data_IF_339987179583
#
_entry.id   IF_339987179583
#
_cell.length_a   1.000
_cell.length_b   1.000
_cell.length_c   1.000
_cell.angle_alpha   90.00
_cell.angle_beta   90.00
_cell.angle_gamma   90.00
#
_symmetry.space_group_name_H-M   'P 1'
#
loop_
_entity.id
_entity.type
_entity.pdbx_description
1 polymer ?
#
# COMPACT_ATOMS: atom_id res chain seq x y z
N UNK A 1 21.00 -13.79 1.92
CA UNK A 1 21.25 -12.24 2.45
C UNK A 1 20.03 -12.73 3.75
N UNK A 2 20.01 -12.02 4.92
CA UNK A 2 19.65 -11.74 5.97
C UNK A 2 18.13 -10.98 6.02
N UNK A 3 18.25 -9.73 4.98
CA UNK A 3 17.73 -9.10 5.15
C UNK A 3 17.01 -8.29 4.03
N UNK A 4 17.07 -7.14 3.86
CA UNK A 4 16.55 -6.34 2.57
C UNK A 4 17.26 -5.30 2.34
N UNK A 5 17.85 -5.36 0.91
CA UNK A 5 18.35 -4.23 0.11
C UNK A 5 17.79 -4.16 -1.52
N UNK A 6 17.25 -2.70 -1.83
CA UNK A 6 17.23 -3.24 -3.17
C UNK A 6 16.63 -1.48 -3.45
N UNK A 7 16.28 -1.34 -4.96
CA UNK A 7 16.64 -0.12 -5.30
C UNK A 7 14.67 0.37 -5.53
N UNK A 8 14.31 0.47 -4.09
CA UNK A 8 12.61 0.83 -3.76
C UNK A 8 12.04 1.92 -4.65
N UNK A 9 12.70 2.97 -4.97
CA UNK A 9 11.61 3.87 -6.31
C UNK A 9 11.67 3.28 -7.46
N UNK A 10 12.99 3.00 -7.91
CA UNK A 10 12.73 1.76 -8.75
C UNK A 10 11.60 0.95 -9.46
N UNK A 11 11.77 0.04 -8.28
CA UNK A 11 10.81 -1.30 -8.31
C UNK A 11 9.45 -0.88 -8.24
N UNK A 12 9.22 0.57 -6.89
CA UNK A 12 8.27 1.12 -7.02
C UNK A 12 7.17 1.24 -8.36
N UNK A 13 7.80 2.48 -9.06
CA UNK A 13 7.81 2.94 -9.89
C UNK A 13 7.33 2.29 -11.30
N UNK A 14 8.10 1.16 -11.23
CA UNK A 14 8.48 0.33 -12.65
C UNK A 14 6.88 -0.68 -12.12
N UNK A 15 6.44 -1.20 -10.73
CA UNK A 15 5.28 -2.30 -10.73
C UNK A 15 4.41 -1.97 -11.35
N UNK A 16 3.68 -2.68 -11.76
CA UNK A 16 2.03 -2.97 -12.25
C UNK A 16 1.10 -3.42 -11.58
N UNK A 17 1.51 -4.55 -10.55
CA UNK A 17 0.97 -5.31 -9.59
C UNK A 17 -0.02 -4.22 -8.76
N UNK A 18 -1.34 -4.95 -8.43
CA UNK A 18 -2.34 -4.31 -6.99
C UNK A 18 -1.09 -4.06 -6.07
N UNK A 19 -0.72 -5.24 -5.77
CA UNK A 19 0.39 -5.66 -4.34
C UNK A 19 0.97 -6.83 -4.66
N UNK A 20 2.15 -6.73 -4.09
CA UNK A 20 3.45 -7.20 -4.11
C UNK A 20 4.26 -7.39 -2.80
N UNK A 21 4.23 -8.16 -2.34
CA UNK A 21 5.33 -8.24 -1.02
C UNK A 21 6.27 -8.57 -1.07
N UNK A 22 7.30 -7.79 -0.86
CA UNK A 22 8.79 -7.36 -1.20
C UNK A 22 10.16 -8.47 0.12
N UNK A 23 9.57 -7.68 1.29
CA UNK A 23 9.69 -8.66 2.20
C UNK A 23 9.54 -8.52 3.14
N UNK A 24 9.43 -9.76 4.17
CA UNK A 24 8.76 -9.55 5.32
C UNK A 24 9.54 -9.94 6.22
N UNK A 25 9.82 -9.38 7.82
CA UNK A 25 10.39 -9.00 8.50
C UNK A 25 9.98 -9.71 10.09
N UNK A 26 10.69 -9.45 10.97
CA UNK A 26 9.57 -9.88 12.11
C UNK A 26 9.19 -8.85 12.41
N UNK A 27 9.38 -7.47 12.55
CA UNK A 27 8.40 -6.48 12.79
C UNK A 27 8.08 -5.74 11.85
N UNK A 28 8.26 -5.58 10.41
CA UNK A 28 7.76 -5.20 9.65
C UNK A 28 7.80 -5.62 8.23
N UNK A 29 6.86 -4.97 7.31
CA UNK A 29 6.83 -5.75 6.06
C UNK A 29 6.92 -4.83 4.87
N UNK A 30 7.57 -5.15 3.85
CA UNK A 30 7.71 -4.07 2.62
C UNK A 30 6.90 -4.79 1.69
N UNK A 31 6.18 -3.90 0.92
CA UNK A 31 5.10 -3.90 -0.11
C UNK A 31 4.94 -2.50 -0.33
N UNK A 32 5.36 -3.41 -2.27
CA UNK A 32 4.98 -2.08 -3.16
C UNK A 32 3.58 -2.40 -4.21
N UNK A 33 3.24 -0.98 -4.46
CA UNK A 33 1.49 -1.08 -4.91
C UNK A 33 1.18 -0.23 -5.58
N UNK A 34 0.62 -0.91 -6.94
CA UNK A 34 0.17 0.38 -8.12
C UNK A 34 -1.21 0.39 -8.02
N UNK A 35 -2.03 1.41 -7.81
CA UNK A 35 -3.69 1.94 -8.05
C UNK A 35 -3.93 2.21 -9.50
N UNK A 36 -4.46 1.93 -9.66
CA UNK A 36 -5.32 2.20 -11.44
C UNK A 36 -6.11 3.35 -11.39
N UNK A 37 -5.98 4.37 -12.68
CA UNK A 37 -7.02 5.49 -11.96
C UNK A 37 -7.98 5.55 -11.40
N UNK A 38 -8.45 6.00 -10.69
CA UNK A 38 -9.61 5.94 -9.96
C UNK A 38 -9.86 5.15 -9.33
N UNK A 39 -8.79 3.94 -8.90
CA UNK A 39 -8.73 3.13 -8.04
C UNK A 39 -8.44 2.96 -6.31
N UNK A 40 -9.02 3.08 -5.57
CA UNK A 40 -9.03 2.64 -4.04
C UNK A 40 -8.40 1.26 -3.38
N UNK A 41 -7.94 1.28 -2.45
CA UNK A 41 -7.31 0.58 -1.76
C UNK A 41 -9.11 -0.62 -1.14
N UNK A 42 -9.49 0.20 -0.70
CA UNK A 42 -10.85 0.42 -0.04
C UNK A 42 -10.97 0.37 2.01
N UNK A 43 -12.18 0.18 2.30
CA UNK A 43 -11.81 0.83 3.37
C UNK A 43 -11.24 -0.41 4.63
N UNK A 44 -10.54 0.08 5.22
CA UNK A 44 -9.98 -1.09 6.14
C UNK A 44 -9.39 -0.83 7.45
N UNK A 45 -9.42 -1.50 8.18
CA UNK A 45 -8.89 -1.21 9.95
C UNK A 45 -8.04 -2.28 9.97
N UNK A 46 -6.61 -2.38 10.43
CA UNK A 46 -5.69 -3.12 10.83
C UNK A 46 -5.79 -2.69 12.49
N UNK A 47 -6.19 -3.50 13.21
CA UNK A 47 -6.26 -3.20 14.86
C UNK A 47 -4.86 -2.91 15.51
N UNK A 48 -4.19 -4.19 14.77
CA UNK A 48 -2.47 -3.79 15.66
C UNK A 48 -1.48 -3.63 15.08
N UNK A 49 -1.83 -2.81 13.69
CA UNK A 49 -0.65 -2.64 12.49
C UNK A 49 -0.61 -1.23 12.13
N UNK A 50 0.62 -0.50 12.82
CA UNK A 50 0.76 0.57 12.07
C UNK A 50 1.19 0.34 10.53
N UNK A 51 0.66 1.77 9.61
CA UNK A 51 1.03 1.84 8.38
C UNK A 51 1.65 2.66 7.80
N UNK A 52 3.03 2.55 7.43
CA UNK A 52 3.77 3.67 6.46
C UNK A 52 3.13 3.52 4.46
N UNK A 53 3.38 4.78 4.41
CA UNK A 53 2.99 4.91 2.82
C UNK A 53 4.10 5.70 2.08
N UNK A 54 5.17 5.63 1.27
CA UNK A 54 5.61 6.81 0.44
C UNK A 54 4.96 6.69 -0.68
N UNK A 55 4.49 7.74 -0.97
CA UNK A 55 4.07 7.91 -2.82
C UNK A 55 5.39 8.29 -3.66
N UNK A 56 5.28 7.45 -4.40
CA UNK A 56 7.10 7.72 -5.86
C UNK A 56 6.42 8.66 -6.79
N UNK A 57 5.20 8.11 -7.10
CA UNK A 57 4.23 8.83 -8.04
C UNK A 57 3.09 8.73 -8.36
N UNK A 58 2.53 10.18 -8.78
CA UNK A 58 1.05 10.31 -8.68
C UNK A 58 0.05 11.11 -7.26
N UNK A 59 -0.84 11.24 -7.36
CA UNK A 59 -1.52 11.96 -6.55
C UNK A 59 -3.12 10.72 -5.80
N UNK A 60 -3.55 11.52 -4.95
CA UNK A 60 -4.33 10.75 -4.13
C UNK A 60 -4.97 11.37 -2.93
N UNK A 61 -5.78 10.79 -2.30
CA UNK A 61 -6.21 11.14 -0.76
C UNK A 61 -6.61 10.57 0.01
N UNK A 62 -6.26 10.10 1.48
CA UNK A 62 -6.04 9.40 2.37
C UNK A 62 -7.43 9.81 3.21
N UNK A 63 -8.26 8.56 3.65
CA UNK A 63 -9.31 9.30 4.79
C UNK A 63 -8.84 8.65 5.73
N UNK A 64 -8.48 8.89 7.12
CA UNK A 64 -8.46 8.52 8.31
C UNK A 64 -9.57 8.93 9.58
N UNK A 65 -10.88 8.16 9.77
CA UNK A 65 -11.45 8.22 10.34
C UNK A 65 -13.07 9.18 10.27
N UNK A 66 -12.85 9.06 8.74
CA UNK A 66 -13.34 10.42 7.96
C UNK A 66 -12.70 11.40 7.68
N UNK A 67 -11.54 11.85 7.84
CA UNK A 67 -10.72 12.95 7.14
C UNK A 67 -10.17 12.98 6.52
N UNK A 68 -10.30 13.37 5.62
CA UNK A 68 -9.68 13.79 4.61
C UNK A 68 -8.97 14.19 4.24
N UNK A 69 -7.58 13.95 3.35
CA UNK A 69 -5.98 14.55 3.26
C UNK A 69 -5.88 14.19 2.15
N UNK A 70 -5.68 15.18 1.38
CA UNK A 70 -4.94 15.03 0.00
C UNK A 70 -2.95 14.73 0.04
N UNK A 71 -2.78 14.11 -1.08
CA UNK A 71 -1.06 13.90 -1.07
C UNK A 71 -1.01 13.92 -2.50
N UNK A 72 0.74 14.07 -2.48
CA UNK A 72 1.63 14.11 -3.82
C UNK A 72 2.67 13.10 -3.99
N UNK A 73 3.12 12.97 -5.24
CA UNK A 73 4.62 12.29 -5.08
C UNK A 73 5.47 12.57 -4.20
N UNK A 74 6.31 12.24 -3.66
CA UNK A 74 7.07 12.81 -2.55
C UNK A 74 6.77 12.41 -0.87
N UNK A 75 4.92 12.53 -0.63
CA UNK A 75 4.69 12.53 0.60
C UNK A 75 5.31 11.30 1.11
N UNK A 76 4.92 10.97 2.49
CA UNK A 76 4.48 10.08 3.69
C UNK A 76 3.36 10.35 4.15
N UNK A 77 2.67 8.85 4.18
CA UNK A 77 1.43 8.81 5.07
C UNK A 77 1.87 8.29 6.43
N UNK A 78 1.16 8.48 7.51
CA UNK A 78 1.56 7.04 8.76
C UNK A 78 -0.35 7.17 8.90
N UNK A 79 -0.61 5.96 9.26
CA UNK A 79 -1.92 5.16 9.58
C UNK A 79 -1.84 4.50 11.03
N UNK A 80 -1.93 5.03 11.76
CA UNK A 80 -1.80 4.78 13.02
C UNK A 80 -2.73 3.25 13.34
N UNK A 81 -2.32 2.35 14.54
CA UNK A 81 -3.34 1.07 14.57
C UNK A 81 -4.13 1.71 14.68
N UNK A 82 -5.89 0.82 14.07
CA UNK A 82 -7.27 0.91 14.78
C UNK A 82 -7.76 2.46 13.85
N UNK A 83 -6.78 2.64 13.21
CA UNK A 83 -7.81 4.04 12.21
C UNK A 83 -8.40 3.41 11.44
N UNK A 84 -9.65 3.87 10.93
CA UNK A 84 -10.70 3.11 9.86
C UNK A 84 -9.67 4.11 8.62
N UNK A 85 -9.51 3.49 7.35
CA UNK A 85 -8.60 4.32 6.48
C UNK A 85 -9.26 4.08 5.12
N UNK A 86 -8.79 4.51 4.02
CA UNK A 86 -9.14 4.01 2.71
C UNK A 86 -8.11 5.52 2.28
N UNK A 87 -7.11 4.92 0.67
CA UNK A 87 -6.71 5.55 0.24
C UNK A 87 -6.86 5.44 -1.31
N UNK A 88 -6.97 6.64 -1.82
CA UNK A 88 -7.71 6.64 -3.47
C UNK A 88 -6.88 7.14 -4.25
N UNK A 89 -6.72 6.56 -5.34
CA UNK A 89 -5.98 7.41 -6.44
C UNK A 89 -6.67 8.40 -7.45
N UNK A 90 -7.19 9.60 -7.08
CA UNK A 90 -7.92 11.26 -7.52
C UNK A 90 -7.61 11.13 -8.82
N UNK A 91 -6.76 10.45 -9.58
CA UNK A 91 -6.29 10.85 -10.93
C UNK A 91 -6.91 10.09 -11.77
N UNK A 92 -7.83 10.79 -13.02
CA UNK A 92 -8.65 10.06 -13.78
C UNK A 92 -7.89 9.65 -14.78
N UNK A 93 -6.25 9.57 -15.05
CA UNK A 93 -5.25 9.30 -16.19
C UNK A 93 -4.34 8.45 -15.94
N UNK A 94 -3.68 8.76 -14.35
CA UNK A 94 -2.53 8.37 -14.20
C UNK A 94 -2.57 7.36 -12.82
N UNK A 95 -1.80 6.74 -12.88
CA UNK A 95 -1.73 5.77 -11.62
C UNK A 95 -0.86 5.74 -10.56
N UNK A 96 -1.35 5.63 -9.66
CA UNK A 96 -0.24 6.07 -8.45
C UNK A 96 0.31 4.77 -8.23
N UNK A 97 1.56 5.58 -7.65
CA UNK A 97 3.19 4.66 -7.43
C UNK A 97 3.13 4.78 -5.83
N UNK A 98 3.12 3.39 -4.98
CA UNK A 98 3.39 3.58 -3.79
C UNK A 98 4.09 2.51 -3.38
N UNK A 99 4.77 2.86 -1.73
CA UNK A 99 5.16 1.71 -1.60
C UNK A 99 5.30 1.61 -0.04
N UNK A 100 4.46 0.63 0.49
CA UNK A 100 3.81 0.66 2.05
C UNK A 100 5.09 -0.24 3.28
N UNK A 101 5.34 -0.15 4.22
CA UNK A 101 5.60 -0.88 5.52
C UNK A 101 4.27 -0.98 6.80
N UNK A 102 4.38 -2.45 6.53
CA UNK A 102 3.08 -2.38 7.73
C UNK A 102 4.08 -2.84 8.96
N UNK A 103 3.87 -2.86 10.36
CA UNK A 103 4.57 -2.83 10.89
C UNK A 103 3.22 -3.28 12.68
N UNK A 104 3.28 -4.93 12.62
CA UNK A 104 4.19 -5.75 11.72
C UNK A 104 3.19 -6.54 10.71
N UNK A 105 4.10 -7.26 10.16
CA UNK A 105 3.57 -8.07 9.14
C UNK A 105 1.82 -8.22 8.83
N UNK A 106 1.07 -8.10 7.92
CA UNK A 106 0.20 -7.96 7.67
C UNK A 106 -0.62 -8.84 6.24
N UNK A 107 0.60 -9.07 5.54
CA UNK A 107 0.19 -10.18 4.50
C UNK A 107 1.02 -11.22 4.72
N UNK A 108 0.35 -12.74 3.82
CA UNK A 108 1.84 -13.89 3.34
C UNK A 108 2.30 -13.29 2.74
N UNK A 109 3.89 -14.04 3.33
CA UNK A 109 5.17 -13.59 2.44
C UNK A 109 5.31 -14.14 1.38
N UNK A 110 5.72 -12.89 0.32
CA UNK A 110 5.63 -13.00 -1.26
C UNK A 110 4.48 -13.21 -1.85
N UNK A 111 3.59 -12.97 -1.37
CA UNK A 111 2.02 -12.90 -1.97
C UNK A 111 2.09 -11.76 -2.77
N UNK A 112 1.62 -11.99 -4.14
CA UNK A 112 1.38 -11.29 -5.24
C UNK A 112 -0.16 -11.18 -5.55
N UNK A 113 -0.92 -9.79 -5.72
CA UNK A 113 -2.21 -9.98 -6.24
C UNK A 113 -1.67 -8.82 -7.80
N UNK A 114 -2.17 -9.28 -8.92
CA UNK A 114 -2.09 -8.42 -10.32
C UNK A 114 -3.12 -7.09 -10.20
N UNK A 115 -3.95 -7.22 -10.04
CA UNK A 115 -5.40 -7.02 -9.53
C UNK A 115 -6.20 -6.86 -8.37
N UNK A 116 -6.86 -5.80 -7.91
CA UNK A 116 -7.43 -5.14 -7.01
C UNK A 116 -8.84 -6.23 -6.90
N UNK A 117 -9.32 -6.96 -8.03
CA UNK A 117 -9.93 -7.77 -7.99
C UNK A 117 -9.37 -8.75 -7.53
N UNK A 118 -8.50 -9.37 -7.74
CA UNK A 118 -7.30 -10.63 -7.19
C UNK A 118 -7.32 -10.71 -5.79
N UNK A 119 -6.83 -9.65 -5.38
CA UNK A 119 -7.04 -9.28 -4.24
C UNK A 119 -7.66 -9.30 -3.10
N UNK A 120 -9.32 -8.98 -3.67
CA UNK A 120 -10.54 -9.14 -2.81
C UNK A 120 -10.97 -10.52 -3.34
N UNK A 121 -11.06 -11.54 -4.15
CA UNK A 121 -10.92 -12.74 -4.29
C UNK A 121 -10.27 -14.20 -3.36
N UNK A 122 -9.08 -13.26 -2.54
CA UNK A 122 -8.04 -14.15 -1.71
C UNK A 122 -8.26 -14.13 -0.16
N UNK A 123 -8.92 -15.27 -0.33
CA UNK A 123 -9.45 -15.38 1.38
C UNK A 123 -7.93 -15.78 2.33
N UNK A 124 -7.20 -16.31 1.90
CA UNK A 124 -6.17 -16.04 2.72
C UNK A 124 -5.38 -15.35 3.00
N UNK A 125 -5.94 -14.25 2.33
CA UNK A 125 -5.23 -12.65 2.61
C UNK A 125 -6.29 -11.33 3.20
N UNK A 126 -7.43 -11.68 3.66
CA UNK A 126 -7.99 -10.88 3.98
C UNK A 126 -7.94 -10.20 5.16
N UNK A 127 -7.99 -8.35 4.67
CA UNK A 127 -7.52 -7.22 6.07
C UNK A 127 -8.93 -6.75 6.78
#
# INVERSE_FOLDING_TARGET
>A
MIGYVGPIEQLTEANTNFRQVLFTGVYCQLVIMSLLPSEEIGLETHATVDQFFRVESGVGKVIMNGEETVFKTGDAIIVPAGTVHNLVNTSDSVSLKLYTLYSPPNHPDKKIHKTKAEAMLDEEDHV
#
